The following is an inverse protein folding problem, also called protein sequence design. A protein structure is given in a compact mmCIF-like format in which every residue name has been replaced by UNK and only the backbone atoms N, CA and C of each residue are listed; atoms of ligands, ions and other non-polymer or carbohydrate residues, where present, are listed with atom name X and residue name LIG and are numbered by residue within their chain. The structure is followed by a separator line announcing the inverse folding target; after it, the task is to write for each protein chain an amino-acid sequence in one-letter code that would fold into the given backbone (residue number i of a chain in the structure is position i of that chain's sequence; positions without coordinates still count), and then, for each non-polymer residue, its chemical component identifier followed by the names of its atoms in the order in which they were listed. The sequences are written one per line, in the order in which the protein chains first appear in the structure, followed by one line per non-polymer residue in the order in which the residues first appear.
data_IF_115766612386
#
_entry.id   IF_115766612386
#
_cell.length_a   1.000
_cell.length_b   1.000
_cell.length_c   1.000
_cell.angle_alpha   90.00
_cell.angle_beta   90.00
_cell.angle_gamma   90.00
#
_symmetry.space_group_name_H-M   'P 1'
#
loop_
_entity.id
_entity.type
_entity.pdbx_description
1 polymer ?
#
# COMPACT_ATOMS: atom_id res chain seq x y z
N UNK A 1 -27.02 -18.37 19.48
CA UNK A 1 -26.80 -17.20 18.64
C UNK A 1 -25.28 -16.54 19.37
N UNK A 2 -23.98 -16.89 18.76
CA UNK A 2 -22.94 -17.10 19.53
C UNK A 2 -23.01 -14.90 20.23
N UNK A 3 -23.23 -14.81 20.91
CA UNK A 3 -22.72 -13.11 21.58
C UNK A 3 -21.09 -13.21 21.91
N UNK A 4 -20.78 -12.63 20.19
CA UNK A 4 -19.34 -11.60 20.30
C UNK A 4 -19.58 -10.55 21.31
N UNK A 5 -19.03 -10.79 22.54
CA UNK A 5 -19.02 -9.88 23.76
C UNK A 5 -17.97 -8.33 22.90
N UNK A 6 -18.67 -7.54 23.18
CA UNK A 6 -18.23 -6.25 22.45
C UNK A 6 -16.54 -5.80 22.73
N UNK A 7 -16.15 -6.04 21.86
CA UNK A 7 -14.34 -6.49 22.29
C UNK A 7 -14.11 -4.73 22.63
N UNK A 8 -13.79 -4.41 23.84
CA UNK A 8 -13.53 -3.11 24.39
C UNK A 8 -12.41 -2.97 23.93
N UNK A 9 -12.60 -1.78 22.46
CA UNK A 9 -11.74 -1.14 21.76
C UNK A 9 -11.08 -0.14 22.56
N UNK A 10 -11.96 0.73 23.54
CA UNK A 10 -11.14 1.99 24.46
C UNK A 10 -9.89 1.01 25.08
N UNK A 11 -10.30 -0.36 25.62
CA UNK A 11 -9.08 -0.51 26.49
C UNK A 11 -8.14 -1.31 25.86
N UNK A 12 -8.18 -2.02 24.29
CA UNK A 12 -7.31 -2.54 23.70
C UNK A 12 -6.47 -1.06 22.74
N UNK A 13 -7.40 -0.20 22.66
CA UNK A 13 -6.36 1.07 22.40
C UNK A 13 -5.30 1.80 22.79
N UNK A 14 -5.51 1.43 24.49
CA UNK A 14 -4.94 2.31 25.58
C UNK A 14 -3.38 1.65 25.60
N UNK A 15 -3.46 0.61 24.99
CA UNK A 15 -2.18 -0.62 25.43
C UNK A 15 -1.28 -0.17 24.21
N UNK A 16 0.34 0.05 25.02
CA UNK A 16 1.23 0.58 23.90
C UNK A 16 1.87 -0.40 22.96
N UNK A 17 1.30 -1.69 22.87
CA UNK A 17 1.52 -2.91 21.99
C UNK A 17 1.00 -2.28 21.04
N UNK A 18 -0.65 -2.65 21.03
CA UNK A 18 -1.67 -2.34 20.23
C UNK A 18 -1.47 -0.97 18.96
N UNK A 19 -1.28 0.13 19.86
CA UNK A 19 -0.62 1.87 19.08
C UNK A 19 0.68 1.27 18.59
N UNK A 20 1.67 1.09 18.80
CA UNK A 20 2.74 0.68 18.14
C UNK A 20 2.74 -0.04 16.61
N UNK A 21 1.60 -1.61 17.05
CA UNK A 21 1.23 -2.04 15.72
C UNK A 21 0.91 -1.11 14.82
N UNK A 22 -0.61 -0.10 15.08
CA UNK A 22 -0.98 0.45 14.25
C UNK A 22 0.23 1.17 13.58
N UNK A 23 0.86 2.32 14.44
CA UNK A 23 1.44 3.28 13.81
C UNK A 23 2.27 2.15 12.88
N UNK A 24 3.48 0.80 12.92
CA UNK A 24 3.52 0.49 11.91
C UNK A 24 3.33 0.37 10.63
N UNK A 25 2.09 -0.31 10.53
CA UNK A 25 0.64 -0.48 9.76
C UNK A 25 0.98 0.91 9.02
N UNK A 26 0.31 2.27 9.66
CA UNK A 26 0.05 3.30 9.10
C UNK A 26 1.46 4.00 8.46
N UNK A 27 2.71 3.88 9.17
CA UNK A 27 3.81 4.02 8.33
C UNK A 27 3.98 3.21 6.54
N UNK A 28 3.56 2.37 6.86
CA UNK A 28 3.93 1.60 5.59
C UNK A 28 2.77 2.29 4.59
N UNK A 29 1.59 1.96 5.32
CA UNK A 29 0.27 2.54 4.05
C UNK A 29 0.65 3.73 3.73
N UNK A 30 1.12 4.98 4.89
CA UNK A 30 1.39 6.42 4.52
C UNK A 30 1.99 6.06 3.15
N UNK A 31 3.02 5.43 3.52
CA UNK A 31 4.71 5.53 3.02
C UNK A 31 4.74 5.17 1.03
N UNK A 32 3.25 3.97 0.73
CA UNK A 32 2.94 3.41 -0.07
C UNK A 32 1.94 4.19 -1.07
N UNK A 33 1.31 4.88 -0.36
CA UNK A 33 0.06 5.77 -0.70
C UNK A 33 1.21 6.99 -1.28
N UNK A 34 1.78 7.76 -1.02
CA UNK A 34 2.61 8.55 -1.34
C UNK A 34 3.56 8.06 -2.63
N UNK A 35 3.98 6.94 -2.55
CA UNK A 35 4.87 6.22 -3.77
C UNK A 35 3.75 6.09 -5.08
N UNK A 36 2.75 5.84 -4.60
CA UNK A 36 1.62 5.32 -5.62
C UNK A 36 1.33 6.82 -6.10
N UNK A 37 0.82 7.52 -5.38
CA UNK A 37 0.42 9.22 -5.78
C UNK A 37 1.47 9.86 -6.83
N UNK A 38 2.86 9.72 -6.30
CA UNK A 38 4.00 10.28 -7.18
C UNK A 38 4.13 9.68 -8.26
N UNK A 39 4.15 8.48 -8.41
CA UNK A 39 4.34 7.10 -9.56
C UNK A 39 3.00 7.41 -10.26
N UNK A 40 2.36 7.85 -10.17
CA UNK A 40 0.98 7.55 -10.91
C UNK A 40 0.98 9.39 -11.95
N UNK A 41 1.33 10.00 -10.71
CA UNK A 41 1.54 11.64 -11.60
C UNK A 41 2.64 12.00 -11.95
N UNK A 42 3.79 10.50 -11.62
CA UNK A 42 5.01 11.01 -12.70
C UNK A 42 4.88 11.13 -14.52
N UNK A 43 3.66 10.24 -14.47
CA UNK A 43 2.88 9.68 -16.17
C UNK A 43 2.81 11.36 -16.64
N UNK A 44 2.22 12.13 -15.99
CA UNK A 44 1.12 13.40 -17.01
C UNK A 44 2.58 14.50 -16.51
N UNK A 45 3.61 14.35 -15.40
CA UNK A 45 4.76 15.50 -15.61
C UNK A 45 5.72 15.51 -16.17
N UNK A 46 6.65 13.96 -16.85
CA UNK A 46 7.16 13.51 -17.92
C UNK A 46 6.39 14.01 -19.19
N UNK A 47 5.60 13.45 -19.25
CA UNK A 47 4.56 14.09 -20.80
C UNK A 47 4.68 15.63 -20.78
N UNK A 48 3.89 16.46 -20.06
CA UNK A 48 4.51 17.37 -20.04
C UNK A 48 5.47 18.50 -19.73
N UNK A 49 6.76 17.74 -18.85
CA UNK A 49 7.80 18.62 -19.22
C UNK A 49 8.97 17.79 -20.21
N UNK A 50 8.89 16.13 -20.40
CA UNK A 50 9.48 15.96 -21.38
C UNK A 50 8.54 15.19 -22.46
N UNK A 51 8.10 16.22 -23.37
CA UNK A 51 7.55 15.51 -24.20
C UNK A 51 8.16 14.33 -25.60
N UNK A 52 8.97 15.22 -25.95
CA UNK A 52 10.08 14.71 -26.68
C UNK A 52 10.95 12.91 -26.51
N UNK A 53 10.85 12.78 -25.21
CA UNK A 53 11.52 11.80 -24.91
C UNK A 53 10.40 10.70 -24.94
N UNK A 54 8.90 11.10 -23.98
CA UNK A 54 7.42 10.08 -24.33
C UNK A 54 7.39 9.98 -25.59
N UNK A 55 7.33 10.55 -26.15
CA UNK A 55 7.07 9.95 -27.50
C UNK A 55 7.60 9.18 -28.73
N UNK A 56 9.28 9.54 -27.89
CA UNK A 56 10.11 8.14 -28.67
C UNK A 56 9.57 7.34 -28.17
N UNK A 57 9.75 6.49 -29.58
CA UNK A 57 9.32 5.05 -30.17
C UNK A 57 10.42 4.24 -29.37
N UNK A 58 9.81 3.33 -28.33
CA UNK A 58 10.68 2.06 -27.34
C UNK A 58 10.74 0.86 -28.05
N UNK A 59 9.29 0.30 -28.74
CA UNK A 59 9.40 -1.22 -29.13
C UNK A 59 8.36 -0.93 -30.55
N UNK A 60 9.29 -1.01 -31.11
CA UNK A 60 8.34 -0.09 -32.82
C UNK A 60 7.74 0.74 -32.30
N UNK A 61 6.14 0.82 -32.52
CA UNK A 61 4.88 1.63 -32.42
C UNK A 61 5.01 2.12 -30.97
N UNK A 62 5.46 1.42 -30.01
CA UNK A 62 5.04 1.73 -28.65
C UNK A 62 6.29 2.73 -28.16
N UNK A 63 5.55 3.84 -27.51
CA UNK A 63 6.05 4.79 -27.28
C UNK A 63 6.62 4.58 -25.48
N UNK A 64 7.77 5.64 -25.18
CA UNK A 64 7.90 5.51 -23.57
C UNK A 64 6.78 5.76 -22.88
N UNK A 65 5.94 6.64 -23.13
CA UNK A 65 4.39 6.80 -22.56
C UNK A 65 3.63 5.42 -22.23
N UNK A 66 3.72 5.19 -23.12
CA UNK A 66 2.38 3.52 -23.19
C UNK A 66 3.13 2.52 -22.25
N UNK A 67 4.73 2.90 -22.21
CA UNK A 67 5.23 1.59 -21.49
C UNK A 67 5.45 2.04 -20.27
N UNK A 68 4.97 3.40 -19.97
CA UNK A 68 4.90 4.37 -18.30
C UNK A 68 3.62 3.95 -18.01
N UNK A 69 2.57 3.90 -18.55
CA UNK A 69 1.42 3.59 -18.53
C UNK A 69 1.23 2.44 -18.08
N UNK A 70 1.51 1.08 -19.21
CA UNK A 70 1.31 -0.25 -18.94
C UNK A 70 2.20 -0.94 -17.53
N UNK A 71 3.32 -0.22 -17.00
CA UNK A 71 4.04 -0.45 -15.86
C UNK A 71 3.14 0.36 -14.55
N UNK A 72 2.14 1.44 -14.77
CA UNK A 72 1.16 1.51 -13.55
C UNK A 72 0.51 0.21 -13.14
N UNK A 73 0.08 -0.69 -13.79
CA UNK A 73 -0.54 -2.26 -13.41
C UNK A 73 0.26 -2.73 -12.80
N UNK A 74 1.63 -2.94 -13.10
CA UNK A 74 2.36 -3.82 -12.27
C UNK A 74 2.84 -3.61 -11.13
N UNK A 75 2.97 -2.00 -11.29
CA UNK A 75 2.83 -1.34 -10.09
C UNK A 75 2.20 -1.27 -8.79
N UNK A 76 0.49 -1.36 -9.33
CA UNK A 76 -0.38 -1.84 -8.14
C UNK A 76 0.00 -3.05 -8.10
N UNK A 77 -0.26 -3.78 -8.89
CA UNK A 77 -0.11 -5.27 -8.35
C UNK A 77 0.82 -5.92 -7.69
N UNK A 78 2.36 -4.94 -7.59
CA UNK A 78 2.56 -4.98 -6.78
C UNK A 78 3.01 -4.64 -5.01
N UNK A 79 2.39 -3.16 -4.95
CA UNK A 79 1.39 -2.89 -4.26
C UNK A 79 0.19 -3.93 -3.25
N UNK A 80 -0.25 -4.32 -3.84
CA UNK A 80 -1.24 -5.36 -3.60
C UNK A 80 -0.58 -6.53 -2.90
N UNK A 81 0.40 -6.83 -3.93
CA UNK A 81 1.17 -8.41 -3.09
C UNK A 81 1.72 -7.85 -2.25
N UNK A 82 3.02 -7.03 -2.16
CA UNK A 82 3.53 -6.78 -0.80
C UNK A 82 2.66 -6.18 0.44
N UNK A 83 1.36 -5.49 0.45
CA UNK A 83 0.23 -5.46 1.30
C UNK A 83 0.03 -6.92 1.67
N UNK A 84 -0.50 -7.55 1.48
CA UNK A 84 -1.34 -8.88 1.28
C UNK A 84 -0.23 -9.89 2.08
N UNK A 85 1.21 -10.05 2.02
CA UNK A 85 1.86 -10.33 2.48
C UNK A 85 2.43 -9.95 4.09
N UNK A 86 2.39 -8.47 3.83
CA UNK A 86 2.65 -7.67 5.14
C UNK A 86 1.26 -7.34 6.15
N UNK A 87 0.25 -7.42 5.26
CA UNK A 87 -1.60 -7.98 6.10
C UNK A 87 -1.21 -8.92 7.01
N UNK A 88 -1.06 -10.35 6.18
CA UNK A 88 -1.13 -11.55 7.34
C UNK A 88 0.17 -11.60 7.86
N UNK A 89 1.49 -10.91 7.83
CA UNK A 89 2.16 -10.82 9.81
C UNK A 89 1.34 -9.92 10.62
N UNK A 90 0.98 -8.50 10.28
CA UNK A 90 0.07 -7.68 11.11
C UNK A 90 -1.22 -8.51 11.44
N UNK A 91 -2.01 -9.60 10.87
CA UNK A 91 -3.12 -9.76 11.57
C UNK A 91 -2.20 -11.08 12.49
N UNK A 92 -1.46 -12.01 12.32
CA UNK A 92 -0.97 -12.92 13.05
C UNK A 92 -0.52 -11.84 14.62
N UNK A 93 0.14 -11.35 14.27
CA UNK A 93 0.44 -10.46 15.66
C UNK A 93 -0.13 -9.28 16.39
N UNK A 94 -1.56 -9.38 15.47
CA UNK A 94 -3.40 -9.01 16.42
C UNK A 94 -3.49 -10.28 16.95
N UNK A 95 -3.88 -11.44 16.48
CA UNK A 95 -4.15 -12.14 16.98
C UNK A 95 -3.47 -13.56 18.52
N UNK A 96 -2.10 -13.02 18.06
CA UNK A 96 -1.35 -13.35 18.97
C UNK A 96 -1.42 -12.21 20.25
N UNK A 97 -1.50 -10.99 20.22
CA UNK A 97 -2.54 -9.62 21.83
C UNK A 97 -3.95 -10.25 21.70
N UNK A 98 -4.74 -10.85 20.96
CA UNK A 98 -6.24 -11.11 21.72
C UNK A 98 -6.14 -11.91 22.19
N UNK A 99 -5.18 -13.30 21.96
CA UNK A 99 -5.03 -14.57 22.58
C UNK A 99 -4.39 -14.76 24.08
N UNK A 100 -3.89 -13.44 24.19
CA UNK A 100 -3.45 -12.92 25.56
C UNK A 100 -4.16 -12.19 26.56
N UNK A 101 -5.63 -12.20 25.83
CA UNK A 101 -6.92 -11.68 26.78
C UNK A 101 -7.28 -12.58 27.50
N UNK A 102 -7.57 -13.93 26.69
CA UNK A 102 -8.19 -14.93 27.23
C UNK A 102 -7.87 -15.92 28.19
#
# INVERSE_FOLDING_TARGET
MSEKSPVNWEQLEAKPEFRALLARKSRFIIGSTIFFVAYYFALPVLVGYFPEMMKQEALGRLNWAYLFALSQFFMAWALAFIYTRKAAQWDKEAAAVIKDER
#
